data_IF_477341603103
#
_entry.id   IF_477341603103
#
_cell.length_a   1.000
_cell.length_b   1.000
_cell.length_c   1.000
_cell.angle_alpha   90.00
_cell.angle_beta   90.00
_cell.angle_gamma   90.00
#
_symmetry.space_group_name_H-M   'P 1'
#
loop_
_entity.id
_entity.type
_entity.pdbx_description
1 polymer ?
#
# COMPACT_ATOMS: atom_id res chain seq x y z
N UNK A 1 21.44 -41.02 19.84
CA UNK A 1 21.88 -40.34 20.31
C UNK A 1 20.59 -39.59 21.04
N UNK A 2 19.74 -39.43 19.61
CA UNK A 2 18.22 -38.55 20.24
C UNK A 2 17.09 -39.29 20.50
N UNK A 3 17.11 -40.45 21.17
CA UNK A 3 15.71 -41.11 21.94
C UNK A 3 15.42 -40.55 23.09
N UNK A 4 16.41 -39.97 23.92
CA UNK A 4 16.03 -38.99 25.19
C UNK A 4 15.59 -37.76 24.51
N UNK A 5 15.60 -37.05 23.70
CA UNK A 5 15.31 -35.83 23.37
C UNK A 5 13.97 -36.23 22.52
N UNK A 6 13.89 -36.98 21.93
CA UNK A 6 12.47 -37.32 21.62
C UNK A 6 11.25 -37.98 23.09
N UNK A 7 12.13 -38.41 23.88
CA UNK A 7 11.60 -39.09 24.86
C UNK A 7 10.68 -37.78 26.02
N UNK A 8 11.83 -36.96 26.05
CA UNK A 8 11.27 -35.33 26.42
C UNK A 8 10.73 -34.54 25.56
N UNK A 9 10.38 -34.46 24.66
CA UNK A 9 9.01 -33.82 23.45
C UNK A 9 7.80 -33.98 23.79
N UNK A 10 7.67 -35.32 23.38
CA UNK A 10 6.71 -36.53 23.98
C UNK A 10 6.17 -35.67 25.63
N UNK A 11 6.90 -35.75 26.46
CA UNK A 11 6.34 -35.45 28.10
C UNK A 11 6.25 -33.94 27.87
N UNK A 12 6.88 -32.92 27.06
CA UNK A 12 6.13 -31.84 27.10
C UNK A 12 4.70 -31.72 26.25
N UNK A 13 4.74 -32.18 25.17
CA UNK A 13 3.25 -32.10 24.73
C UNK A 13 2.56 -32.68 25.61
N UNK A 14 2.68 -34.25 26.51
CA UNK A 14 1.83 -34.46 26.97
C UNK A 14 1.19 -33.44 28.21
N UNK A 15 2.43 -32.65 28.91
CA UNK A 15 1.84 -31.48 29.31
C UNK A 15 1.02 -30.24 29.20
N UNK A 16 1.22 -30.13 27.88
CA UNK A 16 0.60 -29.10 26.62
C UNK A 16 1.34 -27.76 26.14
N UNK A 17 2.50 -28.07 26.46
CA UNK A 17 3.70 -27.20 25.80
C UNK A 17 3.81 -27.34 24.00
N UNK A 18 3.44 -26.21 23.16
CA UNK A 18 3.31 -26.10 22.19
C UNK A 18 4.93 -26.45 21.02
N UNK A 19 4.73 -26.64 20.20
CA UNK A 19 5.80 -27.02 19.34
C UNK A 19 6.39 -26.24 19.18
N UNK A 20 6.80 -24.90 19.55
CA UNK A 20 7.38 -23.60 19.18
C UNK A 20 8.35 -23.61 20.50
N UNK A 21 7.71 -23.79 21.80
CA UNK A 21 8.41 -24.16 23.07
C UNK A 21 8.70 -25.13 23.66
N UNK A 22 8.62 -26.98 22.87
CA UNK A 22 9.28 -27.28 22.74
C UNK A 22 10.54 -27.49 22.11
N UNK A 23 10.51 -26.76 21.09
CA UNK A 23 11.70 -26.74 20.33
C UNK A 23 12.54 -25.58 21.08
N UNK A 24 11.86 -24.52 21.32
CA UNK A 24 13.02 -23.81 22.42
C UNK A 24 13.92 -24.33 23.42
N UNK A 25 12.51 -24.94 24.73
CA UNK A 25 13.59 -25.80 25.53
C UNK A 25 14.54 -26.93 24.92
N UNK A 26 14.39 -27.53 24.44
CA UNK A 26 15.29 -28.90 23.85
C UNK A 26 16.16 -28.12 22.43
N UNK A 27 16.17 -26.75 22.45
CA UNK A 27 17.12 -26.27 21.83
C UNK A 27 17.26 -27.25 20.27
N UNK A 28 16.12 -27.09 19.83
CA UNK A 28 16.29 -27.93 18.37
C UNK A 28 14.97 -27.18 17.27
N UNK A 29 14.91 -27.72 15.87
CA UNK A 29 14.13 -26.47 15.58
C UNK A 29 12.82 -27.19 15.62
N UNK A 30 12.06 -26.60 14.77
CA UNK A 30 10.09 -27.19 14.91
C UNK A 30 9.88 -28.21 14.33
N UNK A 31 10.56 -28.35 13.19
CA UNK A 31 10.13 -29.04 11.93
C UNK A 31 10.68 -30.73 12.82
N UNK A 32 12.00 -30.52 13.13
CA UNK A 32 12.68 -31.62 14.10
C UNK A 32 11.66 -32.25 14.98
N UNK A 33 11.20 -31.30 15.94
CA UNK A 33 10.18 -31.71 16.85
C UNK A 33 8.93 -32.44 16.34
N UNK A 34 8.27 -31.42 15.44
CA UNK A 34 6.75 -31.93 14.26
C UNK A 34 7.09 -33.42 14.63
N UNK A 35 8.38 -34.12 13.42
CA UNK A 35 8.89 -35.46 12.97
C UNK A 35 8.91 -35.96 14.28
N UNK A 36 9.76 -35.90 15.20
CA UNK A 36 9.34 -36.79 16.72
C UNK A 36 8.28 -36.94 16.71
N UNK A 37 7.08 -35.88 16.88
CA UNK A 37 5.71 -36.08 17.83
C UNK A 37 4.94 -37.17 16.69
N UNK A 38 5.24 -36.68 15.40
CA UNK A 38 4.89 -38.03 14.47
C UNK A 38 5.34 -39.16 14.24
N UNK A 39 5.94 -39.71 15.09
CA UNK A 39 6.68 -41.29 14.88
C UNK A 39 7.44 -41.13 13.44
N UNK A 40 8.33 -39.78 13.12
CA UNK A 40 8.85 -39.52 12.18
C UNK A 40 10.50 -39.83 12.53
N UNK A 41 10.89 -40.91 13.41
CA UNK A 41 12.37 -40.85 14.12
C UNK A 41 13.60 -41.49 12.89
N UNK A 42 13.40 -41.03 11.57
CA UNK A 42 14.46 -41.57 10.69
C UNK A 42 15.05 -40.81 9.96
N UNK A 43 16.55 -40.21 10.32
CA UNK A 43 17.43 -39.43 8.77
C UNK A 43 17.12 -40.12 7.33
N UNK A 44 16.03 -39.63 6.56
CA UNK A 44 15.95 -39.84 5.60
C UNK A 44 14.38 -40.18 5.10
N UNK A 45 14.00 -39.38 3.96
CA UNK A 45 12.94 -39.44 2.72
C UNK A 45 11.66 -38.80 3.60
N UNK A 46 11.19 -37.96 2.44
CA UNK A 46 10.04 -37.80 2.80
C UNK A 46 8.80 -39.34 2.55
N UNK A 47 8.60 -39.60 3.71
CA UNK A 47 7.45 -40.24 3.15
C UNK A 47 6.15 -39.97 3.70
N UNK A 48 5.40 -39.31 2.51
CA UNK A 48 4.09 -38.89 2.80
C UNK A 48 2.73 -39.99 2.99
N UNK A 49 1.66 -39.47 3.47
CA UNK A 49 0.76 -39.72 4.45
C UNK A 49 0.33 -41.18 3.83
N UNK A 50 0.49 -41.74 2.70
CA UNK A 50 0.09 -42.59 1.75
C UNK A 50 0.61 -43.81 2.06
N UNK A 51 2.15 -43.49 2.45
CA UNK A 51 2.88 -45.20 2.41
C UNK A 51 2.25 -45.36 3.82
N UNK A 52 1.60 -45.28 4.59
CA UNK A 52 1.25 -45.42 5.45
C UNK A 52 -0.05 -46.43 5.33
N UNK A 53 -0.99 -45.72 4.44
CA UNK A 53 -2.24 -46.47 4.30
C UNK A 53 -1.77 -47.98 3.71
N UNK A 54 -0.88 -47.83 2.96
CA UNK A 54 -0.31 -49.76 2.19
C UNK A 54 0.52 -50.27 3.29
N UNK A 55 0.86 -50.12 4.20
CA UNK A 55 1.03 -51.16 5.44
C UNK A 55 -0.42 -51.61 5.56
N UNK A 56 -1.69 -51.11 6.19
CA UNK A 56 -2.63 -51.65 6.57
C UNK A 56 -3.40 -52.06 5.92
N UNK A 57 -3.68 -52.07 4.64
CA UNK A 57 -4.33 -52.97 3.07
C UNK A 57 -3.48 -54.55 3.49
N UNK A 58 -2.01 -54.95 3.55
CA UNK A 58 -1.47 -55.84 3.57
C UNK A 58 -1.75 -56.94 4.72
N UNK A 59 -1.99 -56.62 5.70
CA UNK A 59 -2.15 -57.75 6.72
C UNK A 59 -3.34 -58.21 6.88
N UNK A 60 -4.34 -58.32 6.23
CA UNK A 60 -5.49 -58.95 6.18
C UNK A 60 -5.98 -60.13 5.39
N UNK A 61 -5.14 -60.39 4.25
CA UNK A 61 -5.60 -61.43 3.11
C UNK A 61 -5.27 -62.85 3.96
N UNK A 62 -4.84 -63.06 4.68
CA UNK A 62 -4.55 -64.56 5.69
C UNK A 62 -5.33 -64.67 6.35
N UNK A 63 -6.39 -64.86 6.71
CA UNK A 63 -7.47 -66.38 7.35
C UNK A 63 -8.55 -66.21 6.48
N UNK A 64 -9.30 -67.58 7.04
CA UNK A 64 -10.37 -68.18 6.28
C UNK A 64 -11.06 -68.50 5.63
N UNK A 65 -10.84 -69.25 4.81
CA UNK A 65 -11.31 -70.77 3.90
C UNK A 65 -11.97 -71.58 4.94
N UNK A 66 -13.29 -71.51 4.78
CA UNK A 66 -14.13 -72.76 4.34
C UNK A 66 -15.44 -72.17 4.85
N UNK A 67 -16.58 -72.64 4.00
CA UNK A 67 -18.14 -73.30 4.08
C UNK A 67 -19.09 -72.18 3.33
N UNK A 68 -19.58 -72.65 2.77
CA UNK A 68 -20.56 -73.35 2.38
C UNK A 68 -21.86 -72.11 1.71
N UNK A 69 -22.57 -71.91 0.14
CA UNK A 69 -22.93 -72.00 -0.54
C UNK A 69 -24.57 -71.50 0.23
N UNK A 70 -24.54 -70.32 -0.04
CA UNK A 70 -26.48 -70.11 0.08
C UNK A 70 -26.41 -68.45 -1.11
N UNK A 71 -26.55 -69.06 -2.51
CA UNK A 71 -27.40 -68.54 -3.83
C UNK A 71 -28.65 -68.98 -3.80
N UNK A 72 -29.36 -67.89 -3.93
CA UNK A 72 -29.64 -66.57 -3.91
C UNK A 72 -30.54 -65.51 -4.56
N UNK A 73 -29.97 -64.32 -3.72
CA UNK A 73 -30.97 -63.25 -3.56
C UNK A 73 -30.02 -61.78 -3.16
N UNK A 74 -28.46 -62.48 -2.41
CA UNK A 74 -27.62 -61.56 -2.07
C UNK A 74 -26.86 -60.74 -2.76
N UNK A 75 -26.50 -61.28 -4.10
CA UNK A 75 -25.62 -61.07 -5.21
C UNK A 75 -25.84 -59.67 -5.39
N UNK A 76 -27.36 -59.19 -5.99
CA UNK A 76 -28.18 -58.21 -6.44
C UNK A 76 -28.19 -57.10 -5.51
N UNK A 77 -28.38 -57.46 -4.47
CA UNK A 77 -28.59 -56.28 -3.11
C UNK A 77 -27.20 -55.65 -2.94
N UNK A 78 -25.98 -56.78 -2.83
CA UNK A 78 -24.57 -56.08 -2.94
C UNK A 78 -24.21 -55.56 -3.81
N UNK A 79 -24.53 -55.93 -5.10
CA UNK A 79 -24.35 -54.96 -6.76
C UNK A 79 -24.88 -53.76 -6.93
N UNK A 80 -26.40 -53.78 -6.29
CA UNK A 80 -27.07 -52.22 -6.30
C UNK A 80 -26.32 -51.68 -5.06
N UNK A 81 -26.31 -52.18 -3.90
CA UNK A 81 -24.75 -51.11 -2.67
C UNK A 81 -23.95 -50.62 -3.02
N UNK A 82 -23.15 -51.50 -3.87
CA UNK A 82 -22.05 -51.09 -4.72
C UNK A 82 -22.00 -50.33 -5.94
N UNK A 83 -22.74 -49.95 -6.67
CA UNK A 83 -23.25 -49.33 -7.74
C UNK A 83 -23.84 -47.64 -7.10
N UNK A 84 -24.54 -47.64 -5.84
CA UNK A 84 -24.98 -46.28 -5.07
C UNK A 84 -23.73 -46.08 -4.71
N UNK A 85 -22.68 -46.82 -3.53
CA UNK A 85 -21.78 -46.23 -3.32
C UNK A 85 -20.47 -45.79 -4.34
N UNK A 86 -20.30 -46.46 -5.46
CA UNK A 86 -19.80 -45.31 -7.03
C UNK A 86 -19.94 -44.80 -7.01
N UNK A 87 -21.81 -44.56 -7.37
CA UNK A 87 -22.42 -43.34 -8.18
C UNK A 87 -22.26 -41.76 -6.62
N UNK A 88 -22.35 -42.17 -5.49
CA UNK A 88 -22.20 -41.47 -4.06
C UNK A 88 -20.79 -40.73 -4.59
N UNK A 89 -19.80 -41.67 -4.46
CA UNK A 89 -18.19 -41.30 -4.82
C UNK A 89 -18.01 -40.32 -6.11
N UNK A 90 -18.54 -40.73 -7.41
CA UNK A 90 -18.23 -39.58 -8.52
C UNK A 90 -18.98 -38.48 -8.02
N UNK A 91 -20.35 -38.61 -7.77
CA UNK A 91 -20.91 -36.81 -7.24
C UNK A 91 -19.99 -36.52 -6.01
N UNK A 92 -19.67 -36.69 -5.11
CA UNK A 92 -18.93 -36.36 -4.33
C UNK A 92 -17.26 -35.69 -5.41
N UNK A 93 -16.65 -36.57 -5.74
CA UNK A 93 -16.02 -36.03 -7.21
C UNK A 93 -15.91 -35.20 -7.72
N UNK A 94 -17.04 -34.92 -8.71
CA UNK A 94 -17.62 -34.13 -9.28
C UNK A 94 -18.32 -32.76 -8.39
N UNK A 95 -18.53 -32.91 -7.03
CA UNK A 95 -19.06 -31.69 -6.37
C UNK A 95 -17.55 -30.94 -6.06
N UNK A 96 -16.40 -31.79 -5.74
CA UNK A 96 -15.09 -31.29 -5.07
C UNK A 96 -14.01 -30.90 -7.03
N UNK A 97 -14.68 -31.00 -7.44
CA UNK A 97 -13.95 -30.24 -8.68
C UNK A 97 -14.76 -29.27 -9.32
N UNK A 98 -15.99 -28.94 -9.22
CA UNK A 98 -16.54 -27.78 -8.96
C UNK A 98 -16.39 -26.72 -7.89
N UNK A 99 -15.91 -27.13 -6.94
CA UNK A 99 -15.54 -26.29 -5.82
C UNK A 99 -14.38 -25.85 -6.12
N UNK A 100 -13.34 -26.46 -6.51
CA UNK A 100 -11.74 -26.35 -6.59
C UNK A 100 -12.40 -25.34 -8.08
N UNK A 101 -13.00 -25.75 -8.88
CA UNK A 101 -13.14 -24.63 -10.23
C UNK A 101 -13.38 -23.23 -9.71
N UNK A 102 -14.50 -23.06 -8.63
CA UNK A 102 -14.88 -21.95 -8.00
C UNK A 102 -14.14 -21.50 -7.31
N UNK A 103 -13.02 -21.92 -6.61
CA UNK A 103 -11.86 -21.01 -5.83
C UNK A 103 -11.17 -20.65 -6.79
N UNK A 104 -10.63 -21.56 -7.71
CA UNK A 104 -9.81 -20.59 -8.89
C UNK A 104 -10.13 -19.48 -9.29
N UNK A 105 -11.62 -19.72 -9.99
CA UNK A 105 -12.37 -18.15 -10.89
C UNK A 105 -12.15 -17.00 -9.57
N UNK A 106 -12.51 -17.50 -8.32
CA UNK A 106 -12.71 -16.29 -7.33
C UNK A 106 -11.28 -16.31 -7.08
N UNK A 107 -9.88 -17.37 -7.15
CA UNK A 107 -8.86 -16.04 -7.13
C UNK A 107 -8.25 -15.21 -8.18
N UNK A 108 -8.32 -16.03 -8.99
CA UNK A 108 -8.61 -15.46 -10.54
C UNK A 108 -9.17 -13.82 -10.43
N UNK A 109 -9.90 -13.49 -10.33
CA UNK A 109 -11.19 -11.83 -10.06
C UNK A 109 -10.46 -11.30 -8.59
N UNK A 110 -10.03 -11.94 -8.09
CA UNK A 110 -9.26 -11.18 -6.75
C UNK A 110 -7.67 -11.11 -7.33
N UNK A 111 -6.47 -11.58 -8.01
CA UNK A 111 -5.63 -11.24 -8.33
C UNK A 111 -5.95 -9.87 -10.15
N UNK A 112 -6.95 -10.28 -10.62
CA UNK A 112 -7.53 -9.05 -11.42
C UNK A 112 -7.45 -7.79 -10.96
N UNK A 113 -8.39 -7.80 -9.40
CA UNK A 113 -8.96 -6.55 -8.83
C UNK A 113 -7.66 -6.01 -8.76
N UNK A 114 -6.26 -6.41 -7.69
CA UNK A 114 -5.37 -6.54 -6.95
C UNK A 114 -5.02 -5.80 -8.17
N UNK A 115 -4.64 -6.39 -9.17
CA UNK A 115 -4.03 -5.58 -10.45
C UNK A 115 -4.48 -4.71 -11.07
N UNK A 116 -5.95 -4.55 -11.01
CA UNK A 116 -6.49 -2.86 -11.25
C UNK A 116 -6.27 -1.85 -10.45
N UNK A 117 -6.27 -2.21 -9.18
CA UNK A 117 -5.89 -1.14 -8.23
C UNK A 117 -4.58 -0.96 -8.06
N UNK A 118 -4.01 -1.63 -8.41
CA UNK A 118 -2.32 -1.29 -8.64
C UNK A 118 -2.32 -0.07 -9.66
N UNK A 119 -2.79 -0.81 -10.77
CA UNK A 119 -2.99 0.49 -12.02
C UNK A 119 -3.33 1.54 -11.89
N UNK A 120 -4.94 1.60 -10.91
CA UNK A 120 -5.57 2.81 -10.51
C UNK A 120 -4.30 3.82 -9.78
N UNK A 121 -3.73 3.35 -8.49
CA UNK A 121 -2.84 4.11 -7.62
C UNK A 121 -1.61 4.35 -7.98
N UNK A 122 -0.84 3.79 -9.75
CA UNK A 122 0.20 4.04 -10.28
C UNK A 122 -0.25 5.85 -11.54
N UNK A 123 -1.70 5.44 -11.77
CA UNK A 123 -1.98 6.47 -12.23
C UNK A 123 -2.56 7.66 -12.03
N UNK A 124 -3.14 7.88 -10.23
CA UNK A 124 -2.93 8.46 -9.45
C UNK A 124 -1.81 9.22 -9.28
N UNK A 125 -0.69 8.51 -8.64
CA UNK A 125 0.20 8.84 -8.24
C UNK A 125 1.17 9.88 -9.73
N UNK A 126 0.83 9.04 -10.80
CA UNK A 126 1.45 9.96 -12.11
C UNK A 126 0.93 11.19 -12.07
N UNK A 127 -0.30 11.18 -12.22
CA UNK A 127 -1.56 12.45 -12.16
C UNK A 127 -1.01 13.87 -11.20
N UNK A 128 -0.51 13.34 -9.78
CA UNK A 128 -0.41 13.85 -8.79
C UNK A 128 1.09 15.07 -8.94
N UNK A 129 1.97 13.81 -9.68
CA UNK A 129 3.43 14.18 -9.88
C UNK A 129 3.61 15.24 -10.85
N UNK A 130 2.73 15.21 -12.20
CA UNK A 130 2.42 16.19 -13.40
C UNK A 130 2.20 17.03 -12.87
N UNK A 131 1.14 17.42 -11.88
CA UNK A 131 0.01 18.58 -11.30
C UNK A 131 1.26 19.73 -11.30
N UNK A 132 2.11 18.48 -9.29
CA UNK A 132 2.88 19.12 -8.92
C UNK A 132 3.72 19.75 -9.70
N UNK A 133 4.44 19.29 -11.01
CA UNK A 133 5.58 19.88 -11.61
C UNK A 133 5.38 20.88 -12.40
N UNK A 134 3.81 21.07 -12.71
CA UNK A 134 3.50 22.18 -13.73
C UNK A 134 3.44 23.01 -12.54
N UNK A 135 2.44 23.58 -10.99
CA UNK A 135 2.34 24.48 -9.96
C UNK A 135 3.93 24.50 -9.43
N UNK A 136 4.72 23.59 -9.45
CA UNK A 136 6.65 24.35 -9.09
C UNK A 136 7.27 24.98 -10.04
N UNK A 137 6.57 24.66 -11.64
CA UNK A 137 7.45 25.41 -12.63
C UNK A 137 6.46 27.11 -12.50
N UNK A 138 5.58 27.10 -12.19
CA UNK A 138 4.44 28.49 -12.56
C UNK A 138 5.12 28.88 -11.21
N UNK A 139 5.32 28.53 -9.98
CA UNK A 139 6.09 29.42 -9.08
C UNK A 139 7.42 29.59 -8.88
N UNK A 140 8.58 28.49 -9.65
CA UNK A 140 9.52 28.96 -10.12
C UNK A 140 10.01 30.08 -10.84
N UNK A 141 9.22 30.00 -12.02
CA UNK A 141 9.48 31.39 -13.12
C UNK A 141 8.19 32.86 -12.35
N UNK A 142 7.67 32.87 -11.30
CA UNK A 142 7.24 33.92 -10.89
C UNK A 142 8.21 34.61 -9.71
N UNK A 143 8.89 33.75 -8.78
CA UNK A 143 10.06 33.85 -7.95
C UNK A 143 11.43 34.31 -8.52
N UNK A 144 11.72 33.69 -9.99
CA UNK A 144 12.52 34.47 -10.65
C UNK A 144 12.74 35.88 -11.18
N UNK A 145 11.53 35.94 -11.41
CA UNK A 145 11.10 37.24 -11.60
C UNK A 145 11.00 38.29 -10.99
N UNK A 146 10.59 37.81 -9.67
CA UNK A 146 10.47 38.71 -8.67
C UNK A 146 12.17 38.91 -8.04
N UNK A 147 12.84 38.28 -7.88
CA UNK A 147 14.48 38.39 -7.69
C UNK A 147 15.26 39.43 -8.32
N UNK A 148 14.68 39.33 -9.77
CA UNK A 148 15.20 39.99 -10.44
C UNK A 148 14.91 41.18 -10.51
N UNK A 149 13.65 41.64 -9.66
CA UNK A 149 13.25 43.08 -8.95
C UNK A 149 14.45 43.31 -7.62
N UNK A 150 14.14 42.32 -6.85
CA UNK A 150 15.16 42.67 -5.80
C UNK A 150 16.58 42.86 -6.08
N UNK A 151 17.22 41.91 -7.39
CA UNK A 151 18.49 42.25 -7.63
C UNK A 151 18.88 43.59 -8.32
N UNK A 152 17.39 44.55 -8.59
CA UNK A 152 17.68 46.03 -9.17
C UNK A 152 17.74 47.14 -7.80
N UNK A 153 17.22 46.53 -6.76
CA UNK A 153 17.17 48.15 -5.71
C UNK A 153 18.29 47.14 -4.43
N UNK A 154 18.96 48.10 -4.57
CA UNK A 154 19.85 47.92 -3.27
C UNK A 154 19.71 48.40 -2.11
N UNK A 155 18.19 48.70 -1.93
CA UNK A 155 17.49 49.27 -0.44
C UNK A 155 16.32 48.15 -0.33
N UNK A 156 16.14 48.05 1.00
CA UNK A 156 14.99 47.07 1.87
C UNK A 156 13.89 47.43 0.90
N UNK A 157 13.11 48.04 0.34
CA UNK A 157 12.00 48.14 -0.48
C UNK A 157 12.27 48.20 -1.96
N UNK A 158 11.30 47.43 -2.28
CA UNK A 158 10.99 47.28 -4.12
C UNK A 158 9.50 48.59 -4.18
N UNK A 159 10.73 49.00 -5.57
CA UNK A 159 9.09 50.17 -6.16
C UNK A 159 9.02 49.61 -7.27
N UNK A 160 8.11 49.39 -7.57
CA UNK A 160 7.16 49.04 -9.16
C UNK A 160 5.93 49.78 -9.49
N UNK A 161 5.32 50.43 -10.42
CA UNK A 161 4.19 50.83 -11.01
C UNK A 161 3.06 50.01 -11.02
N UNK A 162 1.48 50.27 -10.28
CA UNK A 162 0.79 49.61 -9.83
C UNK A 162 -0.07 48.62 -10.94
N UNK A 163 -0.29 48.78 -12.06
CA UNK A 163 -0.65 48.33 -12.68
C UNK A 163 0.64 47.03 -13.12
N UNK A 164 2.14 46.69 -13.18
CA UNK A 164 2.78 46.05 -13.07
C UNK A 164 2.96 45.32 -12.01
N UNK A 165 2.46 45.70 -10.69
CA UNK A 165 2.37 45.08 -9.67
C UNK A 165 1.05 43.98 -9.40
N UNK A 166 -0.14 44.65 -9.44
CA UNK A 166 -1.32 44.19 -10.29
C UNK A 166 -1.20 42.74 -10.74
N UNK A 167 -0.21 43.26 -12.10
CA UNK A 167 0.04 41.72 -12.75
C UNK A 167 0.75 40.49 -12.31
N UNK A 168 1.41 41.48 -11.05
CA UNK A 168 2.07 40.34 -10.60
C UNK A 168 1.57 39.76 -9.47
N UNK A 169 0.97 40.34 -8.92
CA UNK A 169 0.11 39.89 -7.14
C UNK A 169 -0.98 38.85 -8.34
N UNK A 170 -1.86 39.53 -9.51
CA UNK A 170 -2.88 38.14 -9.77
C UNK A 170 -2.07 37.22 -10.65
N UNK A 171 -0.68 37.21 -10.98
CA UNK A 171 0.10 35.99 -11.37
C UNK A 171 0.07 34.80 -9.70
N UNK A 172 0.55 35.48 -8.69
CA UNK A 172 0.96 35.00 -7.41
C UNK A 172 -0.74 34.72 -7.39
N UNK A 173 -1.98 34.95 -7.11
CA UNK A 173 -3.25 34.64 -6.49
C UNK A 173 -3.55 33.54 -7.39
N UNK A 174 -3.11 33.24 -8.63
CA UNK A 174 -3.96 31.70 -9.25
C UNK A 174 -3.17 30.77 -8.95
N UNK A 175 -1.52 30.59 -8.75
CA UNK A 175 -0.43 30.03 -8.71
C UNK A 175 -0.67 29.38 -7.09
N UNK A 176 -1.18 30.43 -5.92
CA UNK A 176 -1.84 30.06 -5.23
C UNK A 176 -3.15 29.55 -4.87
N UNK A 177 -4.25 29.74 -5.14
CA UNK A 177 -5.19 28.84 -5.63
C UNK A 177 -5.23 27.36 -5.98
N UNK A 178 -4.14 27.77 -7.48
CA UNK A 178 -3.58 26.23 -7.82
C UNK A 178 -3.13 25.04 -6.46
N UNK A 179 -2.54 26.28 -5.53
CA UNK A 179 -1.92 25.06 -4.54
C UNK A 179 -2.84 24.98 -4.02
N UNK A 180 -4.17 25.34 -3.62
CA UNK A 180 -4.76 25.41 -2.07
C UNK A 180 -5.68 23.80 -3.04
N UNK A 181 -6.31 24.25 -4.49
CA UNK A 181 -6.62 22.87 -5.21
C UNK A 181 -5.92 21.74 -4.92
N UNK A 182 -4.78 21.66 -5.09
CA UNK A 182 -4.00 20.68 -5.37
C UNK A 182 -3.58 19.68 -4.15
N UNK A 183 -3.19 20.61 -2.80
CA UNK A 183 -3.65 19.87 -1.39
C UNK A 183 -4.56 19.78 -0.68
N UNK A 184 -5.72 20.25 -1.62
CA UNK A 184 -7.11 19.92 -1.07
C UNK A 184 -7.89 18.17 -1.75
N UNK A 185 -6.98 18.21 -2.96
CA UNK A 185 -7.38 17.19 -4.29
C UNK A 185 -6.88 16.17 -3.02
N UNK A 186 -5.04 15.77 -3.07
CA UNK A 186 -4.65 15.24 -2.44
C UNK A 186 -4.68 15.07 -1.26
N UNK A 187 -5.42 15.68 -0.27
CA UNK A 187 -5.25 15.65 1.42
C UNK A 187 -3.77 15.99 2.25
N UNK A 188 -3.52 16.76 1.44
CA UNK A 188 -1.68 17.13 1.68
C UNK A 188 -1.88 18.12 3.51
N UNK A 189 -1.57 18.04 4.55
CA UNK A 189 -1.47 18.74 5.67
C UNK A 189 -0.94 20.01 5.17
N UNK A 190 -1.94 20.79 4.80
CA UNK A 190 -1.05 22.10 5.17
C UNK A 190 -0.85 22.91 6.29
N UNK A 191 -1.03 22.38 7.50
CA UNK A 191 -0.33 22.96 8.61
C UNK A 191 0.72 22.41 8.84
N UNK A 192 0.98 22.03 8.16
CA UNK A 192 2.58 20.94 8.28
C UNK A 192 3.54 21.26 7.44
N UNK A 193 3.07 21.87 5.90
CA UNK A 193 3.47 21.81 4.76
C UNK A 193 4.13 23.08 4.72
N UNK A 194 5.93 23.69 5.27
CA UNK A 194 6.46 24.57 5.13
C UNK A 194 6.35 25.89 4.35
N UNK A 195 6.23 24.97 2.52
CA UNK A 195 6.10 25.95 1.41
C UNK A 195 4.73 26.85 1.66
N UNK A 196 3.76 25.86 2.38
CA UNK A 196 2.83 26.48 1.73
C UNK A 196 2.60 27.80 3.06
N UNK A 197 3.28 27.74 4.36
CA UNK A 197 2.99 28.78 5.40
C UNK A 197 3.42 29.70 4.57
N UNK A 198 4.95 29.58 3.71
CA UNK A 198 5.45 31.02 3.33
C UNK A 198 4.61 31.54 2.23
N UNK A 199 4.61 30.64 1.32
CA UNK A 199 3.43 30.99 -0.05
C UNK A 199 2.64 32.02 0.33
N UNK A 200 1.63 31.64 1.61
CA UNK A 200 0.95 32.63 2.37
C UNK A 200 1.00 33.82 2.73
N UNK A 201 2.55 33.48 3.71
CA UNK A 201 3.46 35.01 4.21
C UNK A 201 3.37 35.91 2.73
N UNK A 202 3.90 35.38 1.45
CA UNK A 202 4.06 36.30 0.63
C UNK A 202 2.90 37.09 0.02
N UNK A 203 1.91 35.92 -0.02
CA UNK A 203 0.56 35.99 0.00
C UNK A 203 -0.19 37.58 0.43
N UNK A 204 0.27 37.57 1.54
CA UNK A 204 -0.33 38.56 2.78
C UNK A 204 0.30 40.08 2.64
N UNK A 205 1.90 39.62 2.12
CA UNK A 205 2.15 41.17 2.02
C UNK A 205 2.20 41.62 0.97
N UNK A 206 1.74 40.96 -0.93
CA UNK A 206 1.05 41.18 -1.82
C UNK A 206 -0.12 41.84 -1.82
N UNK A 207 -1.15 41.41 -0.86
CA UNK A 207 -2.30 41.62 -0.14
C UNK A 207 -2.15 43.05 0.58
N UNK A 208 -1.65 43.03 1.72
CA UNK A 208 -1.40 44.71 2.25
C UNK A 208 -0.76 46.04 1.17
N UNK A 209 0.19 45.43 0.22
CA UNK A 209 0.39 46.12 -0.68
C UNK A 209 -0.46 47.01 -1.74
N UNK A 210 -1.37 46.00 -1.91
CA UNK A 210 -2.36 45.91 -2.94
C UNK A 210 -3.53 46.87 -2.42
N UNK A 211 -4.24 46.61 -1.02
CA UNK A 211 -5.09 47.38 -0.25
C UNK A 211 -4.33 49.14 0.18
N UNK A 212 -3.17 49.23 0.97
CA UNK A 212 -2.40 50.20 0.65
C UNK A 212 -2.84 51.16 -0.50
N UNK A 213 -1.92 50.33 -1.68
CA UNK A 213 -2.26 51.29 -2.83
C UNK A 213 -3.57 51.64 -3.65
N UNK A 214 -4.90 50.96 -3.10
CA UNK A 214 -5.56 51.22 -3.79
C UNK A 214 -6.37 51.98 -2.76
N UNK A 215 -6.45 52.03 -1.41
CA UNK A 215 -6.73 52.82 -0.70
C UNK A 215 -5.93 54.62 -0.72
N UNK A 216 -4.91 54.87 -1.68
CA UNK A 216 -4.09 56.10 -1.43
C UNK A 216 -4.00 56.37 -3.31
N UNK A 217 -4.30 55.52 -4.11
CA UNK A 217 -4.77 55.96 -5.18
C UNK A 217 -5.62 56.88 -5.82
N UNK A 218 -5.55 58.14 -6.36
CA UNK A 218 -6.81 59.05 -6.54
C UNK A 218 -7.56 58.09 -7.60
N UNK A 219 -8.98 58.44 -7.33
CA UNK A 219 -9.67 57.74 -8.42
C UNK A 219 -9.10 58.33 -10.40
N UNK A 220 -8.81 59.50 -10.00
CA UNK A 220 -8.54 60.70 -11.69
C UNK A 220 -6.88 60.05 -11.73
N UNK A 221 -5.96 58.95 -11.32
CA UNK A 221 -4.50 58.94 -11.39
C UNK A 221 -4.29 57.59 -12.19
N UNK A 222 -3.25 57.47 -12.94
CA UNK A 222 -3.31 56.64 -14.16
C UNK A 222 -2.50 55.67 -13.17
N UNK A 223 -3.01 54.13 -12.91
CA UNK A 223 -2.20 53.12 -12.23
C UNK A 223 -0.83 52.74 -13.31
N UNK A 224 -0.44 53.31 -13.92
CA UNK A 224 0.79 53.76 -14.56
C UNK A 224 1.92 54.24 -13.98
N UNK A 225 1.39 55.07 -13.40
CA UNK A 225 1.94 56.49 -13.01
C UNK A 225 1.97 56.67 -11.03
N UNK A 226 1.25 55.59 -10.65
CA UNK A 226 1.28 55.19 -9.17
C UNK A 226 1.93 54.09 -8.94
N UNK A 227 3.02 54.86 -8.00
CA UNK A 227 4.22 53.69 -7.24
C UNK A 227 4.07 52.77 -6.44
N UNK A 228 3.75 51.96 -6.27
CA UNK A 228 3.92 51.12 -4.81
C UNK A 228 4.92 50.40 -4.54
N UNK A 229 5.24 50.55 -3.13
CA UNK A 229 6.62 50.05 -2.51
C UNK A 229 6.12 48.88 -1.54
N UNK A 230 6.85 47.96 -1.57
CA UNK A 230 6.71 46.77 -0.79
C UNK A 230 8.37 46.23 -0.21
N UNK A 231 8.24 45.64 1.11
CA UNK A 231 9.18 44.88 1.44
C UNK A 231 9.01 43.18 2.25
N UNK A 232 9.87 42.65 1.81
CA UNK A 232 10.10 41.00 2.40
C UNK A 232 10.66 40.89 3.53
N UNK A 233 9.97 40.44 4.63
CA UNK A 233 10.71 40.46 5.65
C UNK A 233 11.86 38.97 5.42
N UNK A 234 12.41 39.04 6.39
CA UNK A 234 13.36 37.77 6.43
C UNK A 234 13.11 36.56 5.67
N UNK A 235 12.02 35.99 6.70
CA UNK A 235 11.51 34.91 6.41
C UNK A 235 11.40 34.39 5.18
N UNK A 236 10.71 35.98 4.60
CA UNK A 236 10.11 35.55 2.80
C UNK A 236 11.11 35.92 1.84
N UNK A 237 12.21 36.37 2.51
CA UNK A 237 13.79 36.31 1.70
C UNK A 237 14.09 35.04 1.85
N UNK A 238 14.16 34.53 2.66
CA UNK A 238 14.79 32.94 2.91
C UNK A 238 14.07 31.76 2.19
N UNK A 239 12.65 32.10 1.93
CA UNK A 239 12.05 31.10 1.45
C UNK A 239 12.18 31.26 -0.06
N UNK A 240 11.95 32.96 -0.96
CA UNK A 240 12.72 32.93 -2.04
C UNK A 240 13.68 32.24 -2.37
N UNK A 241 14.42 32.40 -2.02
CA UNK A 241 16.01 31.40 -2.00
C UNK A 241 16.02 30.05 -1.87
N UNK A 242 15.11 29.68 -1.11
CA UNK A 242 15.25 28.32 -0.34
C UNK A 242 14.45 27.23 -1.88
N UNK A 243 13.14 28.05 -2.28
CA UNK A 243 12.79 27.69 -3.74
C UNK A 243 13.21 27.49 -4.81
N UNK A 244 14.41 28.07 -4.95
CA UNK A 244 15.56 27.77 -6.36
C UNK A 244 16.10 26.96 -6.01
N UNK A 245 16.89 26.27 -4.87
CA UNK A 245 17.27 24.74 -4.21
C UNK A 245 15.79 23.69 -4.19
N UNK A 246 14.77 23.91 -4.08
CA UNK A 246 13.86 22.67 -3.48
C UNK A 246 13.03 23.05 -4.66
N UNK A 247 12.12 21.61 -4.47
CA UNK A 247 10.50 22.01 -5.08
C UNK A 247 9.69 22.16 -4.49
N UNK A 248 8.47 22.74 -3.93
CA UNK A 248 7.30 23.50 -3.38
C UNK A 248 6.97 22.52 -2.56
N UNK A 249 6.62 21.20 -3.48
CA UNK A 249 5.77 20.14 -2.88
C UNK A 249 6.35 18.78 -2.07
N UNK A 250 8.03 18.54 -2.01
CA UNK A 250 9.05 18.21 -1.81
C UNK A 250 9.08 18.03 0.02
#
# INVERSE_FOLDING_TARGET
MNQNLIHQAQELQKKGYSIRQIASELNVSKSQVFRWLNGQSGNGGNLLPIDLIAKATNTNQQLNLKNKNTMENHNDLNKLEREIALKKLQLEHELELRKLAQQDKELELRKRELELRHLEKDALSRQQQIEERKINHGIKVWIEKERANLDEFDYEEIEMDLATFKRSHKTLSKLWEQVQEHMAVYAIDINSHLGHYYLKSLMDIFNKALETANDNIDEDEDEDEFIVSYEYDDDSIEFLENLENSDFFS
#
